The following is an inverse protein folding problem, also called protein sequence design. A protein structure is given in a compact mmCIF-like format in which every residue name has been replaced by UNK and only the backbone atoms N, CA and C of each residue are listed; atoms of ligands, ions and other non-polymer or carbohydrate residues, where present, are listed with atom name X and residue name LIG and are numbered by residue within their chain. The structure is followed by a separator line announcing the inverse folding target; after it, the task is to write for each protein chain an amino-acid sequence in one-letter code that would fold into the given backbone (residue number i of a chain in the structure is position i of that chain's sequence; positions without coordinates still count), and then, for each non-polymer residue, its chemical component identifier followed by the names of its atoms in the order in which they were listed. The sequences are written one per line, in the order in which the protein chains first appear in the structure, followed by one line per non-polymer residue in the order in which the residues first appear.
data_IF_310836178123
#
_entry.id   IF_310836178123
#
_cell.length_a   1.000
_cell.length_b   1.000
_cell.length_c   1.000
_cell.angle_alpha   90.00
_cell.angle_beta   90.00
_cell.angle_gamma   90.00
#
_symmetry.space_group_name_H-M   'P 1'
#
loop_
_entity.id
_entity.type
_entity.pdbx_description
1 polymer ?
#
# COMPACT_ATOMS: atom_id res chain seq x y z
N UNK A 1 -19.46 -30.46 -54.54
CA UNK A 1 -19.92 -30.58 -53.55
C UNK A 1 -18.99 -31.59 -52.48
N UNK A 2 -18.65 -31.02 -51.66
CA UNK A 2 -19.33 -30.56 -49.63
C UNK A 2 -18.90 -29.72 -49.12
N UNK A 3 -19.65 -28.99 -48.95
CA UNK A 3 -18.89 -27.88 -47.47
C UNK A 3 -18.81 -28.79 -46.45
N UNK A 4 -17.63 -28.43 -45.58
CA UNK A 4 -17.45 -29.04 -44.29
C UNK A 4 -17.38 -27.62 -43.59
N UNK A 5 -17.86 -27.32 -42.55
CA UNK A 5 -17.80 -26.04 -41.54
C UNK A 5 -17.95 -27.09 -39.70
N UNK A 6 -16.36 -26.79 -39.43
CA UNK A 6 -16.79 -27.69 -37.89
C UNK A 6 -15.73 -25.78 -36.86
N UNK A 7 -16.68 -25.29 -36.67
CA UNK A 7 -16.12 -24.02 -35.52
C UNK A 7 -16.34 -25.13 -34.45
N UNK A 8 -14.88 -25.37 -33.33
CA UNK A 8 -15.16 -25.40 -32.44
C UNK A 8 -13.78 -24.55 -31.30
N UNK A 9 -14.26 -23.79 -31.04
CA UNK A 9 -13.86 -22.81 -30.00
C UNK A 9 -13.90 -23.82 -28.79
N UNK A 10 -12.67 -24.05 -27.73
CA UNK A 10 -12.55 -24.51 -26.83
C UNK A 10 -11.66 -23.82 -26.02
N UNK A 11 -11.77 -22.99 -25.27
CA UNK A 11 -11.08 -22.50 -24.00
C UNK A 11 -10.76 -23.68 -23.03
N UNK A 12 -9.83 -23.64 -22.94
CA UNK A 12 -9.03 -24.61 -21.72
C UNK A 12 -8.10 -23.40 -20.96
N UNK A 13 -8.45 -22.97 -20.08
CA UNK A 13 -7.22 -22.41 -19.06
C UNK A 13 -6.72 -23.66 -18.64
N UNK A 14 -5.13 -24.26 -18.18
CA UNK A 14 -4.72 -24.82 -17.44
C UNK A 14 -3.70 -24.07 -16.82
N UNK A 15 -3.64 -23.63 -16.00
CA UNK A 15 -2.16 -23.10 -15.08
C UNK A 15 -0.73 -24.02 -15.16
N UNK A 16 0.13 -23.67 -15.02
CA UNK A 16 1.55 -24.55 -14.48
C UNK A 16 1.77 -24.75 -15.59
N UNK A 17 3.14 -24.02 -15.96
CA UNK A 17 4.14 -24.11 -16.39
C UNK A 17 5.66 -23.44 -15.40
N UNK A 18 6.37 -24.19 -14.27
CA UNK A 18 7.34 -24.07 -13.80
C UNK A 18 8.09 -24.07 -15.00
N UNK A 19 9.02 -23.25 -15.46
CA UNK A 19 10.62 -23.59 -15.85
C UNK A 19 11.29 -22.93 -14.54
N UNK A 20 12.11 -23.36 -13.93
CA UNK A 20 13.42 -23.62 -13.83
C UNK A 20 14.20 -23.00 -15.06
N UNK A 21 14.55 -21.85 -15.08
CA UNK A 21 15.49 -21.20 -15.94
C UNK A 21 16.24 -20.28 -14.93
N UNK A 22 17.48 -20.86 -14.47
CA UNK A 22 19.13 -19.35 -14.06
C UNK A 22 18.79 -18.60 -15.60
N UNK A 23 17.94 -17.81 -15.43
CA UNK A 23 17.84 -16.16 -16.01
C UNK A 23 18.73 -15.65 -14.95
N UNK A 24 19.66 -14.18 -15.64
CA UNK A 24 20.41 -14.00 -14.79
C UNK A 24 19.54 -12.76 -13.87
N UNK A 25 20.43 -13.52 -12.80
CA UNK A 25 19.87 -11.75 -11.45
C UNK A 25 19.30 -10.86 -12.24
N UNK A 26 18.61 -10.30 -11.30
CA UNK A 26 18.08 -8.81 -11.69
C UNK A 26 16.73 -8.80 -12.60
N UNK A 27 15.68 -9.80 -12.71
CA UNK A 27 14.43 -10.08 -12.65
C UNK A 27 13.50 -9.68 -11.67
N UNK A 28 12.87 -8.31 -11.68
CA UNK A 28 11.84 -8.38 -10.16
C UNK A 28 11.19 -9.56 -10.05
N UNK A 29 10.46 -9.33 -8.72
CA UNK A 29 9.36 -10.44 -8.31
C UNK A 29 8.45 -9.95 -8.78
N UNK A 30 7.29 -10.98 -8.61
CA UNK A 30 5.40 -11.13 -8.58
C UNK A 30 5.27 -9.40 -8.30
N UNK A 31 5.54 -9.41 -6.71
CA UNK A 31 5.08 -8.41 -6.02
C UNK A 31 5.61 -6.74 -6.65
N UNK A 32 6.58 -6.70 -7.00
CA UNK A 32 7.44 -5.42 -7.39
C UNK A 32 6.66 -5.27 -8.97
N UNK A 33 6.09 -6.12 -9.30
CA UNK A 33 5.15 -5.85 -10.86
C UNK A 33 3.78 -5.24 -10.22
N UNK A 34 3.53 -5.75 -9.15
CA UNK A 34 2.00 -5.33 -8.87
C UNK A 34 1.82 -4.31 -8.17
N UNK A 35 3.17 -3.72 -7.39
CA UNK A 35 3.14 -2.04 -6.73
C UNK A 35 3.25 -1.09 -8.03
N UNK A 36 3.97 -1.59 -9.03
CA UNK A 36 4.03 -0.75 -10.22
C UNK A 36 2.53 -0.18 -11.00
N UNK A 37 1.80 -1.84 -11.00
CA UNK A 37 0.72 -1.24 -11.92
C UNK A 37 -0.45 -0.67 -10.27
N UNK A 38 0.06 -0.74 -8.94
CA UNK A 38 -1.38 -0.08 -8.35
C UNK A 38 -0.35 1.36 -7.56
N UNK A 39 0.82 1.84 -8.07
CA UNK A 39 0.73 3.20 -8.44
C UNK A 39 -0.04 3.76 -9.36
N UNK A 40 0.23 2.90 -10.55
CA UNK A 40 -0.29 3.64 -11.68
C UNK A 40 -1.74 3.68 -11.66
N UNK A 41 -2.11 2.87 -10.90
CA UNK A 41 -3.64 3.39 -10.52
C UNK A 41 -3.97 4.21 -9.81
N UNK A 42 -3.52 4.61 -8.93
CA UNK A 42 -3.78 5.27 -7.78
C UNK A 42 -3.61 6.88 -9.23
N UNK A 43 -2.70 7.05 -9.64
CA UNK A 43 -1.92 8.02 -10.72
C UNK A 43 -3.24 8.47 -11.79
N UNK A 44 -4.02 7.13 -11.93
CA UNK A 44 -4.99 7.17 -12.81
C UNK A 44 -6.14 7.84 -12.24
N UNK A 45 -6.21 7.37 -11.09
CA UNK A 45 -7.51 7.91 -10.06
C UNK A 45 -7.62 9.58 -10.05
N UNK A 46 -6.09 10.12 -9.99
CA UNK A 46 -6.03 11.31 -9.67
C UNK A 46 -5.97 12.05 -11.31
N UNK A 47 -5.31 11.53 -12.44
CA UNK A 47 -5.70 12.38 -13.53
C UNK A 47 -5.55 10.61 -14.44
N UNK A 48 -6.91 10.84 -15.41
CA UNK A 48 -7.04 9.75 -16.20
C UNK A 48 -6.63 10.13 -17.79
N UNK A 49 -5.95 10.69 -17.73
CA UNK A 49 -5.28 10.89 -18.93
C UNK A 49 -3.65 10.50 -18.59
N UNK A 50 -3.31 10.18 -17.90
CA UNK A 50 -1.85 9.90 -17.51
C UNK A 50 -1.35 8.76 -18.73
N UNK A 51 -0.32 9.14 -19.19
CA UNK A 51 0.23 7.94 -19.78
C UNK A 51 0.74 6.53 -19.27
N UNK A 52 0.99 6.03 -20.05
CA UNK A 52 0.98 4.69 -19.70
C UNK A 52 2.77 4.43 -19.55
N UNK A 53 3.54 4.25 -18.21
CA UNK A 53 4.44 3.90 -18.16
C UNK A 53 5.10 2.26 -18.63
N UNK A 54 6.61 2.33 -18.56
CA UNK A 54 7.14 1.38 -19.04
C UNK A 54 6.76 0.61 -17.32
N UNK A 55 6.16 -0.89 -16.98
CA UNK A 55 5.95 -1.29 -16.13
C UNK A 55 7.14 -2.16 -15.74
N UNK A 56 8.05 -2.37 -16.18
CA UNK A 56 9.12 -3.16 -15.93
C UNK A 56 9.96 -2.34 -15.70
N UNK A 57 10.17 -1.38 -16.04
CA UNK A 57 10.87 -0.49 -15.54
C UNK A 57 10.73 0.42 -14.11
N UNK A 58 9.34 0.34 -14.04
CA UNK A 58 8.86 0.79 -12.49
C UNK A 58 9.10 -0.59 -11.67
N UNK A 59 9.04 -1.54 -11.82
CA UNK A 59 8.74 -2.94 -11.36
C UNK A 59 10.34 -3.08 -10.89
N UNK A 60 11.75 -3.06 -11.78
CA UNK A 60 13.26 -3.22 -11.39
C UNK A 60 12.99 -1.91 -10.49
N UNK A 61 12.50 -0.04 -10.38
CA UNK A 61 12.82 0.45 -8.87
C UNK A 61 11.86 -0.30 -7.73
N UNK A 62 11.13 -0.78 -7.58
CA UNK A 62 10.78 -1.25 -6.56
C UNK A 62 11.01 -2.29 -6.54
N UNK A 63 11.95 -3.46 -7.05
CA UNK A 63 12.75 -4.17 -6.98
C UNK A 63 14.00 -3.45 -5.94
N UNK A 64 14.95 -2.53 -6.57
CA UNK A 64 15.44 -1.88 -5.42
C UNK A 64 15.10 -1.23 -4.02
N UNK A 65 13.89 -0.77 -4.14
CA UNK A 65 13.43 -0.32 -2.65
C UNK A 65 13.20 -1.43 -2.10
N UNK A 66 13.09 -2.84 -2.18
CA UNK A 66 12.96 -4.06 -1.62
C UNK A 66 14.54 -4.33 -1.44
N UNK A 67 15.13 -4.63 -2.35
CA UNK A 67 16.31 -5.58 -2.14
C UNK A 67 17.39 -4.62 -1.77
N UNK A 68 17.42 -3.32 -2.37
CA UNK A 68 18.65 -2.21 -2.12
C UNK A 68 18.43 -1.94 -1.01
N UNK A 69 17.59 -1.24 -0.56
CA UNK A 69 17.22 -0.30 0.31
C UNK A 69 16.64 -0.90 1.36
N UNK A 70 16.11 -2.51 1.11
CA UNK A 70 15.46 -3.00 2.64
C UNK A 70 14.37 -3.23 3.12
N UNK A 71 13.33 -2.40 2.29
CA UNK A 71 12.18 -2.51 2.52
C UNK A 71 11.06 -3.25 1.96
N UNK A 72 10.14 -3.15 3.20
CA UNK A 72 9.37 -4.57 2.68
C UNK A 72 7.64 -4.46 1.94
N UNK A 73 7.74 -5.24 1.41
CA UNK A 73 6.21 -4.94 0.68
C UNK A 73 4.68 -3.79 1.17
N UNK A 74 5.06 -4.25 2.80
CA UNK A 74 3.98 -3.72 3.19
C UNK A 74 4.09 -1.92 3.47
N UNK A 75 5.38 -1.51 3.58
CA UNK A 75 5.69 -0.51 3.76
C UNK A 75 5.90 0.49 2.61
N UNK A 76 6.10 -0.38 1.40
CA UNK A 76 6.01 0.10 -0.22
C UNK A 76 4.60 0.88 -0.46
N UNK A 77 3.76 -0.98 0.59
CA UNK A 77 2.40 -0.20 0.24
C UNK A 77 1.37 0.86 0.71
N UNK A 78 2.12 1.18 2.50
CA UNK A 78 1.39 1.87 3.40
C UNK A 78 1.77 2.89 2.42
N UNK A 79 3.44 3.66 2.34
CA UNK A 79 3.81 5.02 1.02
C UNK A 79 3.09 5.47 -0.01
N UNK A 80 3.19 4.11 -0.74
CA UNK A 80 1.94 4.64 -2.15
C UNK A 80 0.50 5.38 -1.82
N UNK A 81 -0.29 4.55 -1.07
CA UNK A 81 -1.40 5.00 -0.27
C UNK A 81 -1.26 6.22 0.68
N UNK A 82 -0.18 6.32 1.30
CA UNK A 82 -0.54 7.64 2.20
C UNK A 82 0.06 8.56 0.77
N UNK A 83 0.74 8.54 0.41
CA UNK A 83 1.77 9.71 -1.09
C UNK A 83 0.69 10.05 -1.78
N UNK A 84 -0.54 8.94 -2.23
CA UNK A 84 -1.09 9.22 -3.24
C UNK A 84 -2.53 10.04 -2.77
N UNK A 85 -2.86 9.74 -1.48
CA UNK A 85 -4.18 10.31 -0.69
C UNK A 85 -3.71 11.73 0.05
N UNK A 86 -2.27 11.89 -0.27
CA UNK A 86 -1.31 13.72 0.23
C UNK A 86 -1.96 14.48 -0.85
N UNK A 87 -2.72 15.62 -0.51
CA UNK A 87 -2.92 16.80 -1.61
C UNK A 87 -1.82 17.26 -2.23
N UNK A 88 -0.40 17.28 -1.64
CA UNK A 88 0.70 17.34 -1.91
C UNK A 88 1.78 16.86 -2.73
N UNK A 89 1.63 15.09 -2.14
CA UNK A 89 2.46 14.48 -2.34
C UNK A 89 2.22 13.36 -3.79
N UNK A 90 0.44 13.22 -3.75
CA UNK A 90 0.30 13.07 -5.34
C UNK A 90 0.31 13.34 -6.67
N UNK A 91 0.67 14.60 -6.64
CA UNK A 91 1.48 15.60 -7.49
C UNK A 91 2.53 15.33 -8.04
N UNK A 92 3.51 15.27 -6.44
CA UNK A 92 4.80 14.72 -6.79
C UNK A 92 5.26 13.92 -7.43
N UNK A 93 4.60 12.21 -6.54
CA UNK A 93 4.87 11.24 -6.62
C UNK A 93 4.28 10.61 -7.91
N UNK A 94 5.11 10.68 -8.76
CA UNK A 94 4.41 9.85 -10.34
C UNK A 94 5.44 9.03 -10.78
N UNK A 95 6.25 8.68 -10.21
CA UNK A 95 6.89 7.41 -10.67
C UNK A 95 7.58 6.87 -9.09
N UNK A 96 7.50 5.36 -9.32
CA UNK A 96 8.57 4.74 -8.06
C UNK A 96 9.69 4.70 -7.82
N UNK A 97 10.59 5.78 -8.85
CA UNK A 97 12.01 6.30 -8.64
C UNK A 97 11.96 7.47 -7.79
N UNK A 98 10.90 8.17 -8.29
CA UNK A 98 10.89 10.04 -7.55
C UNK A 98 9.99 9.06 -5.79
N UNK A 99 9.54 8.26 -5.57
CA UNK A 99 9.03 7.63 -4.47
C UNK A 99 10.07 7.93 -3.50
N UNK A 100 11.17 6.28 -4.06
CA UNK A 100 12.60 6.16 -3.88
C UNK A 100 13.19 7.16 -2.98
N UNK A 101 13.30 8.24 -4.41
CA UNK A 101 14.12 9.51 -4.03
C UNK A 101 13.67 10.20 -2.58
N UNK A 102 12.30 10.35 -2.43
CA UNK A 102 11.93 11.05 -0.86
C UNK A 102 11.33 9.88 -0.11
N UNK A 103 11.56 8.99 0.12
CA UNK A 103 11.42 8.00 0.81
C UNK A 103 11.12 8.47 2.24
N UNK A 104 12.49 9.26 2.67
CA UNK A 104 12.79 9.24 3.88
C UNK A 104 11.99 10.69 4.87
N UNK A 105 11.76 11.57 3.07
CA UNK A 105 10.87 12.64 3.80
C UNK A 105 9.56 12.15 4.17
N UNK A 106 8.88 11.41 2.91
CA UNK A 106 7.56 10.76 3.03
C UNK A 106 7.39 10.17 4.03
N UNK A 107 8.14 9.80 5.05
CA UNK A 107 7.79 8.71 5.94
C UNK A 107 8.32 9.53 7.54
N UNK A 108 9.23 10.93 7.33
CA UNK A 108 8.47 12.07 8.56
C UNK A 108 7.29 12.48 8.27
N UNK A 109 6.93 13.31 7.15
CA UNK A 109 5.73 13.33 7.11
C UNK A 109 4.45 12.87 7.33
N UNK A 110 4.54 11.51 7.00
CA UNK A 110 3.42 10.58 7.02
C UNK A 110 3.22 10.37 9.14
N UNK A 111 4.49 10.31 9.52
CA UNK A 111 4.66 10.14 11.10
C UNK A 111 3.84 11.44 11.61
N UNK A 112 4.26 12.64 10.95
CA UNK A 112 4.11 14.40 11.62
C UNK A 112 2.22 13.99 11.63
N UNK A 113 1.73 13.75 10.63
CA UNK A 113 0.16 13.65 10.35
C UNK A 113 -0.06 12.93 10.98
N UNK A 114 0.31 11.42 11.56
CA UNK A 114 -0.18 10.48 12.22
C UNK A 114 -0.23 10.88 13.75
N UNK A 115 0.97 11.91 14.29
CA UNK A 115 1.03 12.47 15.40
C UNK A 115 0.31 13.55 15.94
N UNK A 116 0.13 14.11 14.73
CA UNK A 116 -0.95 15.31 15.41
C UNK A 116 -2.52 14.73 15.22
N UNK A 117 -2.93 13.72 14.05
CA UNK A 117 -4.38 13.23 14.21
C UNK A 117 -4.62 12.81 15.80
N UNK A 118 -3.53 11.65 16.18
CA UNK A 118 -3.55 11.21 17.52
C UNK A 118 -4.10 12.17 18.67
N UNK A 119 -3.20 13.57 18.13
CA UNK A 119 -3.33 14.53 19.47
C UNK A 119 -4.52 15.19 19.86
N UNK A 120 -4.99 15.20 18.03
CA UNK A 120 -6.38 16.26 17.82
C UNK A 120 -7.49 15.32 18.75
N UNK A 121 -7.64 13.85 18.49
CA UNK A 121 -8.35 12.97 18.84
C UNK A 121 -8.42 12.81 20.45
N UNK A 122 -7.20 13.18 21.62
CA UNK A 122 -6.76 13.21 22.60
C UNK A 122 -7.63 14.33 22.95
N UNK A 123 -7.50 15.38 22.34
CA UNK A 123 -8.23 17.06 22.70
C UNK A 123 -9.58 16.98 22.35
N UNK A 124 -9.96 16.23 21.52
CA UNK A 124 -11.52 16.24 21.32
C UNK A 124 -12.49 15.12 22.16
N UNK A 125 -11.57 14.37 22.81
CA UNK A 125 -11.92 13.32 24.01
C UNK A 125 -11.99 14.02 25.49
N UNK A 126 -10.99 14.99 25.88
CA UNK A 126 -10.59 15.75 26.98
C UNK A 126 -11.74 16.76 26.70
N UNK A 127 -12.48 17.08 26.04
CA UNK A 127 -13.28 18.16 25.83
C UNK A 127 -14.74 18.37 26.22
N UNK A 128 -15.50 17.50 26.30
CA UNK A 128 -16.73 17.60 26.80
C UNK A 128 -17.03 15.73 27.49
N UNK A 129 -17.02 15.79 28.51
CA UNK A 129 -18.29 15.46 30.18
C UNK A 129 -17.64 15.68 31.20
N UNK A 130 -18.14 16.55 31.54
CA UNK A 130 -18.46 16.72 33.38
C UNK A 130 -19.69 16.02 33.22
N UNK A 131 -19.64 14.98 34.02
CA UNK A 131 -20.60 13.69 34.82
C UNK A 131 -20.90 12.74 34.31
N UNK A 132 -20.29 11.51 34.65
CA UNK A 132 -20.49 10.58 34.87
C UNK A 132 -21.26 9.39 33.56
N UNK A 133 -19.89 8.27 33.12
CA UNK A 133 -20.12 7.15 32.73
C UNK A 133 -18.62 6.46 32.80
N UNK A 134 -18.76 5.43 33.92
CA UNK A 134 -17.97 3.86 33.76
C UNK A 134 -16.31 3.84 32.84
N UNK A 135 -15.48 4.48 33.70
CA UNK A 135 -14.32 2.89 33.89
C UNK A 135 -14.07 1.79 32.83
N UNK A 136 -13.33 2.01 31.99
CA UNK A 136 -12.61 1.07 31.12
C UNK A 136 -13.09 0.21 29.59
N UNK A 137 -13.58 1.69 29.01
CA UNK A 137 -13.52 1.65 27.23
C UNK A 137 -13.12 2.65 26.88
N UNK A 138 -11.71 2.38 26.60
CA UNK A 138 -10.79 3.34 25.64
C UNK A 138 -10.70 3.33 23.97
N UNK A 139 -11.97 4.42 23.59
CA UNK A 139 -12.08 4.10 22.20
C UNK A 139 -10.82 4.44 21.25
N UNK A 140 -10.00 3.65 20.58
CA UNK A 140 -9.02 3.46 20.23
C UNK A 140 -9.36 4.38 18.66
N UNK A 141 -8.35 4.45 17.78
CA UNK A 141 -8.81 5.15 16.60
C UNK A 141 -9.54 4.40 15.17
N UNK A 142 -10.25 4.80 14.85
CA UNK A 142 -11.21 4.11 13.89
C UNK A 142 -10.22 3.85 12.40
N UNK A 143 -10.35 2.38 12.19
CA UNK A 143 -9.60 1.86 11.19
C UNK A 143 -10.74 1.55 9.90
N UNK A 144 -10.72 1.53 8.63
CA UNK A 144 -11.35 1.16 7.59
C UNK A 144 -13.03 0.61 7.64
N UNK A 145 -14.17 0.82 7.54
CA UNK A 145 -15.25 0.48 7.42
C UNK A 145 -15.86 -1.65 7.64
N UNK A 146 -14.90 -2.29 8.41
CA UNK A 146 -15.27 -3.55 8.98
C UNK A 146 -15.12 -3.59 10.58
N UNK A 147 -15.17 -3.19 11.15
CA UNK A 147 -14.78 -3.19 12.70
C UNK A 147 -15.97 -3.80 13.50
N UNK A 148 -17.06 -3.55 12.51
CA UNK A 148 -18.09 -3.99 13.55
C UNK A 148 -18.01 -5.34 13.61
N UNK A 149 -17.62 -6.19 12.78
CA UNK A 149 -17.49 -7.70 13.01
C UNK A 149 -16.40 -8.35 13.19
N UNK A 150 -15.32 -7.51 13.68
CA UNK A 150 -13.97 -8.26 14.42
C UNK A 150 -14.20 -8.40 15.77
N UNK A 151 -13.68 -9.27 16.35
CA UNK A 151 -14.00 -9.81 17.43
C UNK A 151 -12.34 -9.03 18.13
N UNK A 152 -12.66 -8.93 19.50
CA UNK A 152 -11.46 -8.57 20.67
C UNK A 152 -10.08 -8.16 19.96
N UNK A 153 -10.01 -9.96 19.92
CA UNK A 153 -8.47 -10.31 19.64
C UNK A 153 -8.14 -9.62 18.32
N UNK A 154 -9.10 -10.06 16.90
CA UNK A 154 -8.45 -9.15 15.61
C UNK A 154 -8.61 -7.71 15.45
N UNK A 155 -9.20 -7.22 16.78
CA UNK A 155 -8.96 -5.86 16.77
C UNK A 155 -7.66 -5.10 17.67
N UNK A 156 -7.24 -5.91 18.23
CA UNK A 156 -5.90 -5.49 19.34
C UNK A 156 -4.66 -5.84 17.75
N UNK A 157 -5.21 -6.99 17.49
CA UNK A 157 -4.03 -7.29 16.39
C UNK A 157 -3.96 -6.19 15.06
N UNK A 158 -5.21 -5.79 14.52
CA UNK A 158 -5.13 -4.82 13.38
C UNK A 158 -4.78 -3.44 13.75
N UNK A 159 -4.45 -3.35 15.65
CA UNK A 159 -4.44 -2.18 16.39
C UNK A 159 -2.77 -2.38 16.10
N UNK A 160 -2.25 -3.14 16.41
CA UNK A 160 -0.62 -3.86 16.85
C UNK A 160 -0.23 -4.23 15.46
N UNK A 161 -0.63 -4.43 13.93
CA UNK A 161 -0.09 -4.76 13.07
C UNK A 161 0.01 -3.18 12.73
N UNK A 162 -0.86 -1.91 12.79
CA UNK A 162 -1.21 -0.98 12.45
C UNK A 162 -0.02 -0.13 13.19
N UNK A 163 0.33 -0.37 14.44
CA UNK A 163 1.28 0.58 15.23
C UNK A 163 2.67 0.23 14.74
N UNK A 164 2.83 -1.68 14.94
CA UNK A 164 3.99 -2.03 13.98
C UNK A 164 4.72 -1.22 13.13
N UNK A 165 3.21 -1.16 12.02
CA UNK A 165 3.59 -0.31 10.78
C UNK A 165 4.10 0.93 10.84
N UNK A 166 3.56 1.71 12.04
CA UNK A 166 3.93 3.08 11.89
C UNK A 166 5.41 3.37 13.01
N UNK A 167 5.50 2.21 13.94
CA UNK A 167 6.43 2.43 14.93
C UNK A 167 8.19 1.86 14.12
N UNK A 168 7.84 1.06 12.84
CA UNK A 168 9.07 0.77 12.12
C UNK A 168 9.13 1.90 11.24
N UNK A 169 8.82 3.55 10.80
CA UNK A 169 8.44 4.14 10.46
C UNK A 169 10.14 4.96 11.04
N UNK A 170 10.63 4.59 11.99
CA UNK A 170 11.97 5.02 12.94
C UNK A 170 13.14 4.26 12.94
N UNK A 171 13.08 2.95 12.82
CA UNK A 171 14.62 2.54 13.38
C UNK A 171 15.28 2.08 12.63
N UNK A 172 15.56 2.33 11.59
CA UNK A 172 16.80 2.23 10.01
C UNK A 172 16.45 3.03 8.99
N UNK A 173 17.16 4.20 9.47
CA UNK A 173 17.17 5.08 8.42
C UNK A 173 18.95 5.76 8.00
#
# INVERSE_FOLDING_TARGET
MKRGTNTKITTENNTEITTNKKTSCHKFETCDMEHAKLLFQFILETNSEHKEPNFEKWANEFRLIRERDKKTNQQIVYLLEWSQNHSFWKKNILSPSKLRKQWDRLVIEAKEEHEVKKNEQIRKHSGSHGRFAKEGYEKLPEPTRKWRELTDKEREESQQEYENNIEWLGEDA
#
